data_IF_384743302646
#
_entry.id   IF_384743302646
#
_cell.length_a   1.000
_cell.length_b   1.000
_cell.length_c   1.000
_cell.angle_alpha   90.00
_cell.angle_beta   90.00
_cell.angle_gamma   90.00
#
_symmetry.space_group_name_H-M   'P 1'
#
loop_
_entity.id
_entity.type
_entity.pdbx_description
1 polymer ?
#
# COMPACT_ATOMS: atom_id res chain seq x y z
N UNK A 1 -13.21 25.37 -8.44
CA UNK A 1 -13.78 24.22 -9.57
C UNK A 1 -14.38 23.19 -8.95
N UNK A 2 -14.94 22.37 -9.34
CA UNK A 2 -15.28 20.73 -8.63
C UNK A 2 -15.08 19.60 -9.17
N UNK A 3 -13.77 18.51 -9.63
CA UNK A 3 -13.65 17.80 -10.54
C UNK A 3 -15.00 16.52 -10.08
N UNK A 4 -15.52 15.94 -11.52
CA UNK A 4 -16.43 14.68 -10.96
C UNK A 4 -16.12 13.24 -11.82
N UNK A 5 -15.05 13.49 -12.48
CA UNK A 5 -14.71 12.48 -13.40
C UNK A 5 -13.21 13.03 -14.20
N UNK A 6 -12.56 11.77 -14.87
CA UNK A 6 -11.59 12.27 -15.62
C UNK A 6 -11.43 10.78 -16.31
N UNK A 7 -10.91 10.88 -17.50
CA UNK A 7 -10.34 9.54 -18.38
C UNK A 7 -8.99 9.76 -19.01
N UNK A 8 -8.26 9.34 -20.21
CA UNK A 8 -7.24 9.29 -20.26
C UNK A 8 -6.83 8.35 -21.51
N UNK A 9 -6.51 8.17 -22.81
CA UNK A 9 -6.12 7.64 -23.63
C UNK A 9 -4.29 6.51 -23.17
N UNK A 10 -3.78 7.68 -22.24
CA UNK A 10 -2.89 6.65 -21.33
C UNK A 10 -3.13 6.84 -20.08
N UNK A 11 -4.09 6.47 -19.68
CA UNK A 11 -4.40 6.11 -18.20
C UNK A 11 -3.44 5.08 -17.70
N UNK A 12 -3.23 5.22 -16.57
CA UNK A 12 -2.24 4.49 -15.42
C UNK A 12 -3.15 3.59 -14.78
N UNK A 13 -4.77 4.14 -14.48
CA UNK A 13 -5.69 3.47 -13.69
C UNK A 13 -5.69 2.29 -14.22
N UNK A 14 -5.82 0.88 -13.71
CA UNK A 14 -6.30 -0.36 -13.95
C UNK A 14 -7.37 -1.06 -13.36
N UNK A 15 -8.43 -1.18 -13.58
CA UNK A 15 -10.04 -1.48 -13.06
C UNK A 15 -9.48 -2.72 -12.33
N UNK A 16 -9.08 -3.89 -13.01
CA UNK A 16 -8.96 -5.25 -12.98
C UNK A 16 -7.79 -5.18 -11.54
N UNK A 17 -6.79 -4.29 -11.42
CA UNK A 17 -6.27 -4.60 -10.44
C UNK A 17 -6.56 -3.64 -9.14
N UNK A 18 -8.02 -2.85 -9.03
CA UNK A 18 -8.39 -2.25 -8.30
C UNK A 18 -9.81 -2.74 -7.66
N UNK A 19 -10.21 -3.38 -8.22
CA UNK A 19 -11.68 -4.20 -8.03
C UNK A 19 -11.59 -4.95 -6.68
N UNK A 20 -12.84 -4.87 -6.41
CA UNK A 20 -13.55 -6.24 -5.31
C UNK A 20 -13.70 -7.10 -5.67
N UNK A 21 -14.30 -7.19 -6.79
CA UNK A 21 -15.09 -8.27 -7.53
C UNK A 21 -14.05 -9.39 -7.91
N UNK A 22 -14.32 -10.62 -7.78
CA UNK A 22 -13.56 -12.24 -8.19
C UNK A 22 -12.26 -11.94 -8.58
N UNK A 23 -11.25 -11.33 -7.97
CA UNK A 23 -10.08 -11.11 -8.47
C UNK A 23 -9.52 -12.74 -8.26
N UNK A 24 -9.28 -12.87 -10.26
CA UNK A 24 -9.09 -14.44 -10.43
C UNK A 24 -7.48 -14.38 -9.80
N UNK A 25 -7.06 -14.26 -8.49
CA UNK A 25 -6.03 -14.03 -8.09
C UNK A 25 -5.24 -13.31 -8.28
N UNK A 26 -5.15 -11.74 -9.02
CA UNK A 26 -4.21 -11.11 -9.33
C UNK A 26 -4.11 -9.86 -8.23
N UNK A 27 -4.48 -10.09 -7.23
CA UNK A 27 -3.57 -9.59 -5.82
C UNK A 27 -3.99 -10.38 -4.61
N UNK A 28 -2.19 -10.86 -4.26
CA UNK A 28 -2.65 -11.80 -2.79
C UNK A 28 -2.07 -10.61 -1.72
N UNK A 29 -3.67 -10.33 -1.21
CA UNK A 29 -3.52 -9.63 0.31
C UNK A 29 -2.44 -9.94 0.69
N UNK A 30 -2.04 -11.03 1.35
CA UNK A 30 -0.97 -11.52 2.26
C UNK A 30 0.44 -11.13 1.60
N UNK A 31 0.89 -10.33 0.17
CA UNK A 31 1.68 -10.22 0.13
C UNK A 31 1.78 -8.46 0.67
N UNK A 32 0.84 -7.70 0.75
CA UNK A 32 0.58 -6.47 1.55
C UNK A 32 1.32 -6.80 2.89
N UNK A 33 1.02 -7.61 3.74
CA UNK A 33 1.77 -7.60 5.10
C UNK A 33 2.66 -7.58 5.41
N UNK A 34 3.78 -8.73 3.88
CA UNK A 34 5.03 -8.65 3.82
C UNK A 34 5.65 -6.84 3.76
N UNK A 35 5.20 -6.17 2.71
CA UNK A 35 5.35 -5.05 2.15
C UNK A 35 5.14 -3.92 3.24
N UNK A 36 4.19 -3.80 4.47
CA UNK A 36 4.29 -2.93 5.51
C UNK A 36 5.57 -3.30 6.02
N UNK A 37 5.50 -4.84 6.70
CA UNK A 37 6.47 -4.86 7.79
C UNK A 37 7.35 -4.65 7.14
N UNK A 38 8.12 -4.53 5.99
CA UNK A 38 9.42 -4.39 5.62
C UNK A 38 9.79 -2.26 5.19
N UNK A 39 8.56 -2.07 5.21
CA UNK A 39 8.57 -0.68 5.11
C UNK A 39 8.60 0.03 6.21
N UNK A 40 8.20 -0.57 7.04
CA UNK A 40 7.52 -0.02 8.49
C UNK A 40 8.63 -0.42 9.56
N UNK A 41 10.21 -1.18 8.90
CA UNK A 41 11.46 -1.90 9.75
C UNK A 41 12.03 -0.88 10.21
N UNK A 42 12.54 -0.10 9.35
CA UNK A 42 13.22 1.52 9.85
C UNK A 42 12.62 2.25 10.71
N UNK A 43 11.22 2.59 11.03
CA UNK A 43 10.58 3.18 12.23
C UNK A 43 10.50 2.49 13.61
N UNK A 44 10.20 0.97 13.10
CA UNK A 44 10.64 -0.18 14.43
C UNK A 44 11.69 0.13 15.54
N UNK A 45 12.64 -0.11 14.07
CA UNK A 45 14.16 -0.31 14.94
C UNK A 45 14.73 1.19 15.46
N UNK A 46 14.49 2.30 14.82
CA UNK A 46 14.26 3.68 15.52
C UNK A 46 13.75 3.30 17.20
N UNK A 47 12.21 3.24 17.45
CA UNK A 47 11.52 3.53 18.69
C UNK A 47 12.12 2.36 19.23
N UNK A 48 12.87 1.27 18.78
CA UNK A 48 13.18 -0.03 19.82
C UNK A 48 14.86 0.75 20.29
N UNK A 49 15.12 1.44 19.49
CA UNK A 49 16.37 2.21 20.01
C UNK A 49 16.21 3.08 20.58
N UNK A 50 15.15 3.98 20.91
CA UNK A 50 14.53 5.10 21.43
C UNK A 50 14.30 4.50 23.07
N UNK A 51 13.47 3.49 22.58
CA UNK A 51 13.05 2.82 24.26
C UNK A 51 14.01 2.17 24.53
N UNK A 52 15.42 1.46 23.91
CA UNK A 52 16.28 0.83 25.05
C UNK A 52 17.51 2.12 25.66
N UNK A 53 17.69 3.60 24.83
CA UNK A 53 18.28 4.60 25.29
C UNK A 53 17.46 4.85 26.33
N UNK A 54 16.17 4.59 26.57
CA UNK A 54 15.48 5.78 27.42
C UNK A 54 15.09 6.88 27.19
N UNK A 55 14.40 6.76 26.17
CA UNK A 55 13.98 8.55 26.05
C UNK A 55 13.60 8.70 27.40
#
# INVERSE_FOLDING_TARGET
ARTVGRWSEHSLYSEAHVTFEEDAGAYDQKDAAGFIKLNALRLRLLAMRARRLGG
#
